data_IF_483576827435
#
_entry.id   IF_483576827435
#
_cell.length_a   1.000
_cell.length_b   1.000
_cell.length_c   1.000
_cell.angle_alpha   90.00
_cell.angle_beta   90.00
_cell.angle_gamma   90.00
#
_symmetry.space_group_name_H-M   'P 1'
#
loop_
_entity.id
_entity.type
_entity.pdbx_description
1 polymer ?
#
# COMPACT_ATOMS: atom_id res chain seq x y z
N UNK A 1 11.29 16.61 15.65
CA UNK A 1 11.55 15.10 13.67
C UNK A 1 10.63 14.01 14.82
N UNK A 2 10.39 13.55 13.87
CA UNK A 2 9.22 11.95 13.59
C UNK A 2 10.10 11.08 13.98
N UNK A 3 11.41 11.44 13.04
CA UNK A 3 12.53 10.31 13.45
C UNK A 3 13.84 10.82 13.42
N UNK A 4 14.70 9.85 13.44
CA UNK A 4 16.15 10.06 13.92
C UNK A 4 16.56 10.10 12.33
N UNK A 5 17.98 10.62 12.73
CA UNK A 5 18.87 10.65 11.62
C UNK A 5 19.01 9.24 10.95
N UNK A 6 19.46 8.17 11.56
CA UNK A 6 20.07 7.25 11.21
C UNK A 6 18.61 6.63 10.82
N UNK A 7 17.43 6.48 11.36
CA UNK A 7 16.45 5.81 11.07
C UNK A 7 16.10 6.83 9.02
N UNK A 8 16.53 8.18 9.08
CA UNK A 8 16.58 8.51 7.75
C UNK A 8 17.37 8.12 6.94
N UNK A 9 18.62 8.03 7.28
CA UNK A 9 19.10 7.34 6.02
C UNK A 9 19.14 5.90 5.80
N UNK A 10 18.65 5.51 6.70
CA UNK A 10 18.01 3.84 6.69
C UNK A 10 17.53 3.98 5.80
N UNK A 11 16.28 5.04 5.75
CA UNK A 11 14.81 4.64 4.57
C UNK A 11 15.69 5.19 3.25
N UNK A 12 16.19 5.98 3.06
CA UNK A 12 16.80 6.27 1.80
C UNK A 12 17.82 5.05 1.21
N UNK A 13 18.68 4.73 2.42
CA UNK A 13 19.26 3.46 1.75
C UNK A 13 18.63 2.05 1.25
N UNK A 14 17.30 1.89 1.81
CA UNK A 14 16.59 0.83 1.58
C UNK A 14 15.68 1.10 0.30
N UNK A 15 15.27 2.24 0.42
CA UNK A 15 14.69 3.28 -1.02
C UNK A 15 15.55 2.84 -2.13
N UNK A 16 16.61 3.10 -2.60
CA UNK A 16 17.89 2.81 -2.92
C UNK A 16 17.83 1.38 -3.57
N UNK A 17 17.90 0.28 -2.56
CA UNK A 17 18.08 -1.14 -2.69
C UNK A 17 17.26 -1.52 -3.60
N UNK A 18 16.07 -1.11 -3.08
CA UNK A 18 14.49 -1.54 -3.58
C UNK A 18 14.25 -1.41 -4.70
N UNK A 19 14.50 0.03 -4.88
CA UNK A 19 14.15 0.50 -6.47
C UNK A 19 15.35 0.18 -7.48
N UNK A 20 16.52 -0.61 -6.89
CA UNK A 20 17.19 -1.31 -7.58
C UNK A 20 16.38 -2.27 -8.06
N UNK A 21 16.39 -3.32 -7.17
CA UNK A 21 15.70 -4.88 -7.23
C UNK A 21 14.50 -4.80 -7.80
N UNK A 22 13.81 -3.68 -7.68
CA UNK A 22 12.54 -3.36 -8.98
C UNK A 22 12.81 -3.06 -10.35
N UNK A 23 13.74 -2.29 -10.60
CA UNK A 23 14.27 -2.19 -11.97
C UNK A 23 14.88 -3.64 -12.44
N UNK A 24 15.60 -4.50 -12.26
CA UNK A 24 16.04 -5.06 -12.41
C UNK A 24 15.44 -6.72 -12.78
N UNK A 25 14.01 -6.31 -11.52
CA UNK A 25 12.78 -7.87 -11.79
C UNK A 25 11.94 -7.09 -12.47
N UNK A 26 12.09 -5.86 -13.20
CA UNK A 26 11.31 -5.30 -14.41
C UNK A 26 12.26 -5.67 -15.48
N UNK A 27 13.12 -5.35 -15.92
CA UNK A 27 13.95 -5.89 -16.91
C UNK A 27 13.70 -7.70 -17.37
N UNK A 28 14.01 -8.22 -16.19
CA UNK A 28 13.62 -9.90 -16.46
C UNK A 28 12.52 -9.86 -16.83
N UNK A 29 10.64 -9.41 -16.00
CA UNK A 29 10.24 -9.35 -16.87
C UNK A 29 9.58 -9.07 -18.09
N UNK A 30 10.03 -7.98 -18.51
CA UNK A 30 9.90 -7.36 -19.69
C UNK A 30 10.99 -8.61 -20.92
N UNK A 31 11.52 -8.96 -20.94
CA UNK A 31 12.59 -9.74 -21.48
C UNK A 31 12.04 -11.09 -21.65
N UNK A 32 11.32 -11.28 -20.78
CA UNK A 32 10.86 -12.98 -21.02
C UNK A 32 9.81 -13.53 -21.96
N UNK A 33 10.74 -14.57 -22.17
CA UNK A 33 9.42 -14.93 -23.46
C UNK A 33 8.23 -15.52 -22.44
N UNK A 34 6.85 -15.33 -22.84
CA UNK A 34 5.49 -15.65 -22.09
C UNK A 34 4.95 -16.81 -23.41
N UNK A 35 4.42 -18.08 -22.35
CA UNK A 35 3.64 -18.81 -23.26
C UNK A 35 2.56 -18.12 -23.50
N UNK A 36 1.63 -17.33 -23.33
CA UNK A 36 0.19 -16.87 -24.10
C UNK A 36 0.63 -14.89 -23.86
N UNK A 37 0.38 -14.43 -25.28
CA UNK A 37 0.43 -13.20 -25.30
C UNK A 37 -0.35 -12.04 -23.94
N UNK A 38 -1.50 -12.61 -23.70
CA UNK A 38 -2.21 -11.72 -22.81
C UNK A 38 -1.21 -11.80 -21.04
N UNK A 39 -0.27 -13.20 -20.88
CA UNK A 39 0.47 -13.11 -19.80
C UNK A 39 1.68 -12.17 -20.08
N UNK A 40 1.95 -11.65 -21.30
CA UNK A 40 2.78 -10.81 -21.93
C UNK A 40 2.68 -9.63 -21.20
N UNK A 41 0.85 -9.09 -21.88
CA UNK A 41 0.66 -8.04 -21.42
C UNK A 41 0.54 -7.81 -19.91
N UNK A 42 0.24 -9.18 -19.13
CA UNK A 42 -0.36 -8.33 -17.62
C UNK A 42 1.07 -8.11 -17.02
N UNK A 43 2.11 -8.92 -17.48
CA UNK A 43 3.86 -8.48 -16.96
C UNK A 43 4.00 -7.40 -17.32
N UNK A 44 4.13 -7.12 -18.38
CA UNK A 44 4.78 -5.79 -18.95
C UNK A 44 3.56 -4.53 -18.26
N UNK A 45 2.90 -4.55 -18.65
CA UNK A 45 1.57 -3.73 -18.63
C UNK A 45 0.99 -3.21 -17.14
N UNK A 46 0.68 -4.39 -16.36
CA UNK A 46 0.21 -4.45 -15.46
C UNK A 46 1.36 -4.36 -14.21
N UNK A 47 1.75 -5.64 -14.15
CA UNK A 47 2.76 -5.79 -13.13
C UNK A 47 3.45 -4.33 -13.09
N UNK A 48 4.21 -4.88 -14.12
CA UNK A 48 5.51 -4.03 -14.11
C UNK A 48 5.66 -2.22 -14.07
N UNK A 49 4.27 -2.15 -14.47
CA UNK A 49 3.92 -0.70 -14.58
C UNK A 49 3.47 -0.34 -12.99
N UNK A 50 2.70 -0.60 -12.24
CA UNK A 50 2.37 -0.84 -10.79
C UNK A 50 3.84 -0.49 -10.34
N UNK A 51 4.78 -1.42 -10.15
CA UNK A 51 6.21 -1.17 -9.59
C UNK A 51 6.54 0.17 -10.16
N UNK A 52 6.77 0.14 -11.11
CA UNK A 52 7.11 2.11 -11.05
C UNK A 52 5.87 2.93 -10.80
N UNK A 53 4.69 2.75 -10.63
CA UNK A 53 3.88 3.23 -9.87
C UNK A 53 4.11 3.60 -8.06
N UNK A 54 4.45 2.50 -7.91
CA UNK A 54 4.63 2.20 -6.53
C UNK A 54 5.94 3.18 -6.15
N UNK A 55 7.21 3.21 -6.80
CA UNK A 55 8.51 3.92 -6.41
C UNK A 55 7.90 5.77 -6.32
N UNK A 56 7.10 5.99 -7.58
CA UNK A 56 7.01 7.06 -7.91
C UNK A 56 6.08 7.79 -6.96
N UNK A 57 5.23 6.92 -6.43
CA UNK A 57 4.36 7.97 -4.80
C UNK A 57 4.88 7.48 -3.95
N UNK A 58 6.15 6.75 -3.45
CA UNK A 58 7.09 7.02 -2.34
C UNK A 58 7.89 8.23 -2.55
N UNK A 59 8.15 8.48 -3.47
CA UNK A 59 9.23 10.01 -4.40
C UNK A 59 7.99 10.85 -3.87
N UNK A 60 7.04 10.98 -4.14
CA UNK A 60 5.93 11.75 -4.35
C UNK A 60 5.32 12.25 -2.41
N UNK A 61 5.35 11.37 -1.82
CA UNK A 61 5.03 11.18 -0.36
C UNK A 61 6.14 12.18 0.20
N UNK A 62 7.61 11.48 0.26
CA UNK A 62 8.70 12.02 0.88
C UNK A 62 8.73 13.14 -0.23
N UNK A 63 8.96 14.38 -0.94
CA UNK A 63 9.10 15.32 -1.44
C UNK A 63 8.20 16.24 -0.65
N UNK A 64 6.61 15.49 -0.89
CA UNK A 64 5.15 16.64 -0.11
C UNK A 64 5.76 17.15 1.50
N UNK A 65 5.78 15.58 2.02
CA UNK A 65 5.97 15.04 3.32
C UNK A 65 7.11 14.60 3.79
N UNK A 66 8.69 15.31 3.84
CA UNK A 66 9.91 14.77 4.70
C UNK A 66 9.83 13.92 5.50
N UNK A 67 10.52 12.67 5.60
CA UNK A 67 10.78 12.15 6.75
C UNK A 67 11.27 13.09 8.37
N UNK A 68 11.97 14.24 7.83
CA UNK A 68 12.35 15.53 8.45
C UNK A 68 11.04 16.56 9.24
N UNK A 69 10.23 16.02 8.01
CA UNK A 69 8.81 17.41 8.58
C UNK A 69 8.56 17.35 9.37
N UNK A 70 8.48 18.60 10.68
CA UNK A 70 7.47 18.37 11.71
C UNK A 70 6.34 19.07 11.92
N UNK A 71 6.23 19.92 10.58
CA UNK A 71 5.26 20.58 10.58
C UNK A 71 4.71 20.90 9.14
N UNK A 72 4.44 19.80 7.96
CA UNK A 72 3.95 20.08 7.14
C UNK A 72 2.82 20.58 6.56
N UNK A 73 3.37 21.36 5.08
CA UNK A 73 1.94 21.77 4.95
C UNK A 73 0.55 21.50 4.99
N UNK A 74 -0.80 21.96 5.27
CA UNK A 74 -2.42 20.88 4.48
C UNK A 74 -2.48 20.72 3.59
N UNK A 75 -2.12 21.48 2.33
CA UNK A 75 -1.92 21.19 0.93
C UNK A 75 -0.87 20.23 0.69
N UNK A 76 0.68 20.25 1.03
CA UNK A 76 1.17 18.85 1.37
C UNK A 76 1.26 17.72 2.12
N UNK A 77 0.12 17.46 2.63
CA UNK A 77 -0.31 16.53 3.82
C UNK A 77 -1.57 15.78 2.62
N UNK A 78 -2.30 17.09 2.33
CA UNK A 78 -3.68 16.47 1.54
C UNK A 78 -3.08 15.67 -0.23
N UNK A 79 -2.46 16.42 -0.48
CA UNK A 79 -1.89 15.61 -1.96
C UNK A 79 -1.02 14.62 -1.22
N UNK A 80 0.09 13.91 -0.10
CA UNK A 80 0.20 12.76 -0.12
C UNK A 80 -0.41 12.08 0.16
N UNK A 81 -1.57 12.23 0.80
CA UNK A 81 -2.60 11.39 1.08
C UNK A 81 -3.08 10.54 -0.05
N UNK A 82 -3.43 11.59 -1.23
CA UNK A 82 -3.70 11.19 -2.56
C UNK A 82 -2.62 9.90 -3.64
N UNK A 83 -1.36 10.35 -2.85
CA UNK A 83 -0.03 9.19 -3.44
C UNK A 83 -0.33 8.31 -2.36
N UNK A 84 -0.51 8.63 -1.49
CA UNK A 84 -0.77 7.22 -0.67
C UNK A 84 -2.03 6.00 -1.16
N UNK A 85 -3.30 6.61 -1.29
CA UNK A 85 -4.40 5.92 -1.78
C UNK A 85 -3.56 5.30 -3.13
N UNK A 86 -3.11 5.99 -4.04
CA UNK A 86 -2.57 5.38 -5.23
C UNK A 86 -1.78 4.74 -4.77
N UNK A 87 -0.91 4.89 -4.09
CA UNK A 87 -0.15 3.64 -3.42
C UNK A 87 -0.68 2.32 -3.11
N UNK A 88 -1.59 2.71 -2.27
CA UNK A 88 -1.93 0.94 -1.48
C UNK A 88 -2.77 0.05 -2.92
N UNK A 89 -3.38 1.13 -3.71
CA UNK A 89 -4.25 0.53 -4.69
C UNK A 89 -3.22 -0.33 -5.33
N UNK A 90 -2.43 0.28 -5.70
CA UNK A 90 -1.34 -0.47 -6.54
C UNK A 90 -0.47 -1.74 -6.16
N UNK A 91 -0.22 -1.36 -4.96
CA UNK A 91 0.11 -2.76 -3.91
C UNK A 91 -0.74 -3.84 -3.95
N UNK A 92 -1.86 -3.35 -3.80
CA UNK A 92 -3.20 -4.81 -4.15
C UNK A 92 -3.32 -5.47 -5.63
N UNK A 93 -2.71 -4.02 -6.77
CA UNK A 93 -2.95 -4.32 -8.38
C UNK A 93 -1.77 -5.59 -8.41
N UNK A 94 -0.55 -5.21 -7.49
CA UNK A 94 0.65 -5.63 -8.59
C UNK A 94 0.26 -7.06 -8.03
N UNK A 95 0.11 -7.17 -6.62
CA UNK A 95 -0.45 -9.02 -6.33
C UNK A 95 -1.15 -9.62 -7.09
N UNK A 96 -2.65 -9.10 -7.62
CA UNK A 96 -3.03 -9.60 -8.10
C UNK A 96 -2.98 -9.92 -9.63
N UNK A 97 -2.07 -9.09 -10.03
CA UNK A 97 -1.66 -9.08 -11.72
C UNK A 97 -0.68 -10.15 -11.75
N UNK A 98 0.07 -10.72 -10.51
CA UNK A 98 0.97 -11.96 -10.40
C UNK A 98 -0.23 -13.37 -10.26
N UNK A 99 -0.80 -13.04 -9.27
CA UNK A 99 -1.33 -14.24 -9.22
C UNK A 99 -2.35 -14.66 -10.92
N UNK A 100 -2.72 -13.98 -11.34
CA UNK A 100 -3.35 -13.98 -12.83
C UNK A 100 -2.32 -14.15 -13.86
N UNK A 101 -1.07 -13.90 -13.76
CA UNK A 101 0.44 -14.26 -14.57
C UNK A 101 0.02 -15.52 -14.48
N UNK A 102 0.59 -15.75 -13.20
CA UNK A 102 0.51 -17.88 -12.77
C UNK A 102 -0.31 -18.37 -13.33
N UNK A 103 -1.32 -18.45 -13.28
CA UNK A 103 -2.76 -19.12 -13.35
C UNK A 103 -2.62 -18.97 -15.14
N UNK A 104 -2.29 -18.14 -15.96
CA UNK A 104 -1.97 -18.30 -17.07
C UNK A 104 -1.45 -19.10 -17.48
N UNK A 105 0.25 -18.26 -16.81
CA UNK A 105 1.33 -19.62 -17.23
C UNK A 105 1.62 -20.79 -17.19
N UNK A 106 1.20 -21.01 -15.78
CA UNK A 106 1.02 -22.34 -15.12
C UNK A 106 -0.37 -23.68 -15.95
N UNK A 107 -0.76 -22.92 -16.66
CA UNK A 107 -2.42 -23.10 -16.21
C UNK A 107 -3.21 -23.75 -15.43
N UNK A 108 -2.87 -23.22 -14.30
CA UNK A 108 -3.54 -23.59 -12.97
C UNK A 108 -5.04 -23.39 -12.93
N UNK A 109 -5.48 -25.21 -12.24
CA UNK A 109 -6.86 -25.50 -12.09
C UNK A 109 -7.16 -25.73 -10.86
N UNK A 110 -8.34 -25.74 -10.62
CA UNK A 110 -8.98 -26.15 -9.42
C UNK A 110 -10.23 -27.05 -9.42
N UNK A 111 -9.69 -28.64 -8.75
CA UNK A 111 -10.57 -29.50 -8.95
C UNK A 111 -10.69 -29.45 -10.65
N UNK A 112 -9.76 -29.75 -11.59
CA UNK A 112 -9.62 -29.96 -13.01
C UNK A 112 -10.17 -29.09 -13.50
N UNK A 113 -10.40 -27.52 -12.83
CA UNK A 113 -11.51 -27.09 -13.86
C UNK A 113 -10.66 -25.47 -14.24
N UNK A 114 -11.19 -24.72 -14.86
CA UNK A 114 -10.56 -23.34 -14.83
C UNK A 114 -10.77 -22.67 -13.60
N UNK A 115 -9.98 -22.23 -12.65
CA UNK A 115 -9.77 -21.45 -11.78
C UNK A 115 -11.10 -20.17 -11.76
N UNK A 116 -12.02 -19.96 -10.95
CA UNK A 116 -13.32 -18.69 -10.91
C UNK A 116 -12.54 -17.17 -10.57
N UNK A 117 -12.53 -16.42 -11.47
CA UNK A 117 -11.97 -15.12 -11.39
C UNK A 117 -12.17 -14.35 -10.09
N UNK A 118 -12.98 -15.06 -9.12
CA UNK A 118 -13.21 -14.47 -7.45
C UNK A 118 -12.47 -14.84 -7.10
N UNK A 119 -11.23 -16.44 -6.87
CA UNK A 119 -10.89 -17.36 -6.71
C UNK A 119 -9.07 -16.81 -7.02
N UNK A 120 -8.75 -15.76 -7.55
CA UNK A 120 -7.75 -15.47 -8.18
C UNK A 120 -7.35 -14.14 -7.44
N UNK A 121 -6.15 -14.93 -6.35
CA UNK A 121 -5.03 -13.78 -5.52
C UNK A 121 -4.24 -14.21 -4.93
N UNK A 122 -3.32 -13.77 -4.41
CA UNK A 122 -2.72 -14.13 -3.47
C UNK A 122 -2.26 -14.30 -2.06
N UNK A 123 -3.70 -13.90 -1.67
CA UNK A 123 -4.07 -13.80 -0.16
C UNK A 123 -3.98 -14.99 0.70
N UNK A 124 -4.35 -15.47 1.80
CA UNK A 124 -4.60 -16.45 2.50
C UNK A 124 -5.73 -17.50 2.51
N UNK A 125 -6.73 -16.95 1.93
CA UNK A 125 -8.17 -17.75 1.15
C UNK A 125 -7.90 -18.06 -0.36
N UNK A 126 -7.14 -17.22 -0.82
CA UNK A 126 -7.12 -18.30 -2.37
C UNK A 126 -6.29 -19.07 -2.46
N UNK A 127 -6.35 -20.38 -1.70
CA UNK A 127 -6.06 -21.87 -1.47
C UNK A 127 -5.48 -22.44 -2.78
N UNK A 128 -6.35 -22.14 -3.68
CA UNK A 128 -6.61 -22.93 -5.05
C UNK A 128 -4.72 -22.60 -6.03
N UNK A 129 -4.73 -21.16 -5.85
CA UNK A 129 -3.57 -21.16 -6.26
C UNK A 129 -2.04 -21.06 -5.15
N UNK A 130 -2.49 -20.84 -4.31
CA UNK A 130 -1.07 -21.15 -3.33
C UNK A 130 -0.53 -22.22 -3.26
N UNK A 131 -1.59 -23.43 -3.23
CA UNK A 131 -0.98 -24.91 -3.22
C UNK A 131 -1.01 -25.26 -4.60
N UNK A 132 -1.05 -24.43 -5.92
CA UNK A 132 -0.73 -24.93 -7.12
C UNK A 132 0.96 -24.49 -7.40
N UNK A 133 1.40 -23.53 -6.34
CA UNK A 133 3.26 -22.76 -6.13
C UNK A 133 3.98 -24.12 -5.90
N UNK A 134 5.11 -23.66 -6.25
CA UNK A 134 6.10 -24.59 -5.36
C UNK A 134 5.95 -24.54 -3.79
N UNK A 135 6.64 -25.55 -2.79
CA UNK A 135 6.52 -25.49 -1.57
C UNK A 135 7.54 -24.29 -1.05
N UNK A 136 8.77 -24.16 -1.65
CA UNK A 136 9.14 -23.07 -1.66
C UNK A 136 8.74 -21.77 -1.54
N UNK A 137 7.76 -21.60 -2.63
CA UNK A 137 6.70 -20.27 -2.50
C UNK A 137 6.01 -20.09 -1.61
N UNK A 138 5.48 -21.13 -1.74
CA UNK A 138 4.00 -21.68 -0.29
C UNK A 138 4.35 -21.31 1.11
N UNK A 139 5.76 -21.65 1.65
CA UNK A 139 6.36 -21.02 2.56
C UNK A 139 6.78 -19.98 2.88
N UNK A 140 7.43 -18.95 1.68
CA UNK A 140 7.34 -17.94 1.44
C UNK A 140 5.84 -16.53 1.81
N UNK A 141 5.23 -17.07 1.29
CA UNK A 141 3.28 -16.80 1.31
C UNK A 141 3.08 -16.80 2.40
N UNK A 142 3.08 -17.51 3.05
CA UNK A 142 2.57 -18.21 4.41
C UNK A 142 3.73 -17.40 5.39
N UNK A 143 4.88 -16.70 4.96
CA UNK A 143 5.51 -15.67 6.12
C UNK A 143 4.65 -14.24 5.52
N UNK A 144 3.90 -13.93 4.45
CA UNK A 144 3.64 -12.82 3.97
C UNK A 144 1.99 -12.73 4.71
N UNK A 145 1.48 -13.95 5.40
CA UNK A 145 0.01 -13.26 5.73
C UNK A 145 -0.39 -12.46 6.26
N UNK A 146 0.02 -12.00 7.70
CA UNK A 146 0.24 -11.04 8.00
C UNK A 146 0.10 -9.69 7.42
N UNK A 147 1.30 -9.38 6.82
CA UNK A 147 1.15 -8.58 5.71
C UNK A 147 0.26 -8.27 4.71
N UNK A 148 -0.68 -9.46 4.36
CA UNK A 148 -1.92 -9.21 3.43
C UNK A 148 -3.20 -9.01 4.65
N UNK A 149 -3.18 -9.51 5.87
CA UNK A 149 -4.36 -8.85 6.92
C UNK A 149 -4.14 -7.62 7.14
N UNK A 150 -2.95 -6.73 7.09
CA UNK A 150 -2.85 -5.58 7.47
C UNK A 150 -3.45 -4.60 6.24
N UNK A 151 -3.01 -5.15 5.00
CA UNK A 151 -3.21 -4.65 3.88
C UNK A 151 -4.35 -4.50 3.22
N UNK A 152 -4.85 -5.79 3.91
CA UNK A 152 -6.71 -6.08 3.53
C UNK A 152 -7.95 -5.09 3.75
N UNK A 153 -7.35 -4.73 5.38
CA UNK A 153 -8.06 -3.87 6.11
C UNK A 153 -7.70 -2.20 5.36
N UNK A 154 -7.10 -2.10 5.12
CA UNK A 154 -6.53 -0.50 4.07
C UNK A 154 -6.82 -0.40 2.84
N UNK A 155 -6.95 -1.52 1.67
CA UNK A 155 -7.73 -1.11 0.89
C UNK A 155 -9.28 -1.79 1.25
N UNK A 156 -9.68 -2.40 1.67
CA UNK A 156 -11.49 -2.46 2.08
C UNK A 156 -11.80 -1.22 2.44
N UNK A 157 -11.18 -0.49 3.18
CA UNK A 157 -11.23 0.38 3.74
C UNK A 157 -11.66 1.14 2.92
N UNK A 158 -10.06 1.73 1.99
CA UNK A 158 -9.63 2.31 1.00
C UNK A 158 -11.44 2.39 -0.09
N UNK A 159 -11.76 1.01 -0.47
CA UNK A 159 -12.86 1.08 -1.68
C UNK A 159 -14.01 1.39 -1.01
N UNK A 160 -14.20 0.81 -0.30
CA UNK A 160 -15.85 0.91 0.01
C UNK A 160 -16.13 1.57 1.60
N UNK A 161 -15.55 2.17 2.58
CA UNK A 161 -15.73 3.06 3.39
C UNK A 161 -14.96 4.13 3.47
N UNK A 162 -13.76 4.38 3.89
CA UNK A 162 -13.26 6.02 4.41
C UNK A 162 -11.68 5.66 3.57
N UNK A 163 -11.51 6.71 2.67
CA UNK A 163 -10.18 7.16 2.30
C UNK A 163 -8.86 7.27 3.15
N UNK A 164 -7.88 7.24 2.57
CA UNK A 164 -6.71 7.20 3.75
C UNK A 164 -6.54 8.54 3.57
N UNK A 165 -6.61 8.47 5.58
CA UNK A 165 -5.87 10.32 5.44
C UNK A 165 -4.69 10.11 6.40
N UNK A 166 -3.78 11.39 6.12
CA UNK A 166 -2.67 11.90 6.85
C UNK A 166 -3.28 12.63 8.18
N UNK A 167 -3.20 12.33 9.04
CA UNK A 167 -3.96 13.00 10.27
C UNK A 167 -2.62 14.31 10.75
N UNK A 168 -2.82 15.63 11.01
CA UNK A 168 -2.45 16.69 11.26
C UNK A 168 -1.35 16.46 12.47
N UNK A 169 -1.98 16.16 13.46
CA UNK A 169 -1.55 15.88 15.01
C UNK A 169 -1.71 14.89 15.40
N UNK A 170 -0.14 14.14 16.02
CA UNK A 170 -0.66 13.32 17.21
C UNK A 170 -1.71 13.79 18.58
N UNK A 171 -2.38 13.10 19.00
CA UNK A 171 -3.06 13.32 20.10
C UNK A 171 -2.64 12.76 21.24
N UNK A 172 -2.61 13.19 22.66
CA UNK A 172 -2.73 11.99 24.05
C UNK A 172 -4.49 12.26 24.00
N UNK A 173 -4.61 11.50 24.90
CA UNK A 173 -6.03 11.54 25.60
C UNK A 173 -7.12 12.26 25.57
N UNK A 174 -6.31 13.38 26.32
CA UNK A 174 -6.75 14.63 26.30
C UNK A 174 -6.87 15.67 25.07
N UNK A 175 -5.87 15.56 24.08
CA UNK A 175 -5.77 16.47 22.74
C UNK A 175 -6.96 15.87 21.91
N UNK A 176 -7.12 14.31 22.29
CA UNK A 176 -8.24 13.80 21.43
C UNK A 176 -9.68 13.91 21.74
N UNK A 177 -9.97 13.92 22.86
CA UNK A 177 -11.06 14.37 23.37
C UNK A 177 -11.36 15.96 22.51
N UNK A 178 -10.36 16.37 23.11
CA UNK A 178 -10.81 18.17 22.63
C UNK A 178 -11.07 18.32 21.08
N UNK A 179 -9.99 17.48 20.17
CA UNK A 179 -10.33 17.68 18.92
C UNK A 179 -11.29 16.87 18.47
N UNK A 180 -11.80 16.31 18.97
CA UNK A 180 -13.54 15.40 18.92
C UNK A 180 -14.44 16.20 19.35
N UNK A 181 -14.63 17.49 20.39
CA UNK A 181 -15.24 18.56 20.50
C UNK A 181 -15.31 19.38 19.36
N UNK A 182 -13.99 19.79 18.99
CA UNK A 182 -13.60 20.66 17.82
C UNK A 182 -14.37 20.11 16.73
N UNK A 183 -14.19 19.14 16.43
CA UNK A 183 -14.73 18.38 15.23
C UNK A 183 -15.90 18.53 15.47
N UNK A 184 -17.42 18.09 16.20
CA UNK A 184 -18.34 18.12 16.61
C UNK A 184 -18.60 19.80 16.46
N UNK A 185 -17.98 20.61 16.84
CA UNK A 185 -18.60 22.06 16.84
C UNK A 185 -18.53 22.60 15.09
N UNK A 186 -16.83 21.89 14.56
CA UNK A 186 -16.80 22.46 13.26
C UNK A 186 -17.81 21.99 12.13
N UNK A 187 -18.76 20.73 12.38
CA UNK A 187 -19.64 20.28 11.65
C UNK A 187 -21.04 21.10 11.88
N UNK A 188 -21.29 21.14 13.16
CA UNK A 188 -22.18 22.44 13.88
C UNK A 188 -22.34 23.53 12.74
N UNK A 189 -21.37 24.25 13.04
CA UNK A 189 -20.65 25.25 12.36
C UNK A 189 -21.07 25.77 10.83
N UNK A 190 -20.40 24.37 9.85
CA UNK A 190 -20.97 24.45 8.69
C UNK A 190 -22.03 24.26 8.32
N UNK A 191 -22.99 23.69 9.08
CA UNK A 191 -24.49 22.75 9.10
C UNK A 191 -25.63 24.39 9.15
N UNK A 192 -24.64 25.36 10.15
CA UNK A 192 -25.23 26.43 10.24
C UNK A 192 -24.68 27.65 9.29
N UNK A 193 -24.23 26.93 8.35
CA UNK A 193 -23.01 28.41 7.04
C UNK A 193 -22.74 28.98 7.84
N UNK A 194 -21.82 29.11 9.23
CA UNK A 194 -20.91 29.98 10.00
C UNK A 194 -19.49 29.26 9.48
N UNK A 195 -19.22 30.08 8.28
CA UNK A 195 -18.12 29.43 7.72
C UNK A 195 -16.58 30.31 8.48
N UNK A 196 -16.67 31.47 8.62
CA UNK A 196 -15.46 32.18 9.59
C UNK A 196 -15.49 31.18 11.26
N UNK A 197 -16.74 30.41 11.80
CA UNK A 197 -16.10 29.69 12.87
C UNK A 197 -15.72 28.38 12.49
N UNK A 198 -16.35 28.22 11.44
CA UNK A 198 -16.12 26.98 10.88
C UNK A 198 -14.40 26.81 10.62
N UNK A 199 -13.66 27.91 10.26
CA UNK A 199 -12.51 28.02 9.75
C UNK A 199 -11.54 28.36 10.77
N UNK A 200 -12.17 28.87 11.86
CA UNK A 200 -11.24 29.45 13.38
C UNK A 200 -11.30 28.02 14.15
N UNK A 201 -12.10 26.93 14.01
CA UNK A 201 -12.37 26.26 14.66
C UNK A 201 -11.15 24.85 14.10
N UNK A 202 -10.89 24.64 12.65
CA UNK A 202 -9.98 24.52 12.27
C UNK A 202 -8.86 24.57 12.37
N UNK A 203 -8.27 26.08 12.78
CA UNK A 203 -7.15 26.54 13.23
C UNK A 203 -7.01 26.17 14.15
N UNK A 204 -8.12 25.98 15.25
CA UNK A 204 -7.35 25.38 16.35
C UNK A 204 -7.10 23.99 16.60
N UNK A 205 -7.73 22.86 15.84
CA UNK A 205 -7.52 22.03 15.61
C UNK A 205 -6.43 21.40 15.06
N UNK A 206 -5.50 22.62 14.17
CA UNK A 206 -4.26 22.29 13.35
C UNK A 206 -3.25 22.54 14.80
N UNK A 207 -3.30 23.44 15.78
CA UNK A 207 -2.54 23.82 17.11
C UNK A 207 -2.72 22.52 18.16
N UNK A 208 -3.18 21.30 17.62
CA UNK A 208 -3.41 20.29 18.73
C UNK A 208 -2.76 19.24 18.57
N UNK A 209 -1.06 19.11 19.53
CA UNK A 209 -0.49 18.10 19.52
C UNK A 209 0.72 18.32 18.10
N UNK A 210 1.50 16.87 18.35
CA UNK A 210 2.67 16.83 17.11
C UNK A 210 2.44 16.39 16.11
N UNK A 211 2.54 16.52 14.90
CA UNK A 211 2.67 16.14 13.54
C UNK A 211 3.57 14.48 13.66
N UNK A 212 2.94 13.60 13.49
CA UNK A 212 3.55 12.08 13.11
C UNK A 212 2.97 12.04 11.84
N UNK A 213 3.81 11.04 11.21
CA UNK A 213 3.62 10.42 9.51
C UNK A 213 2.48 9.37 9.80
N UNK A 214 1.74 9.44 10.00
CA UNK A 214 1.08 8.15 10.45
C UNK A 214 -0.17 8.85 9.38
N UNK A 215 -0.76 7.29 8.71
CA UNK A 215 -1.69 7.37 7.70
C UNK A 215 -3.03 6.49 8.75
N UNK A 216 -4.01 6.57 8.71
CA UNK A 216 -4.99 5.89 8.87
C UNK A 216 -6.89 5.96 8.23
N UNK A 217 -7.81 5.39 8.30
CA UNK A 217 -8.60 6.01 8.12
C UNK A 217 -9.58 6.52 8.52
N UNK A 218 -9.88 6.23 10.05
CA UNK A 218 -10.63 7.22 11.00
C UNK A 218 -10.02 7.09 12.53
N UNK A 219 -10.15 8.03 13.43
CA UNK A 219 -9.95 8.25 14.63
C UNK A 219 -11.42 7.72 15.49
N UNK A 220 -11.52 6.19 15.74
CA UNK A 220 -12.29 5.48 16.44
C UNK A 220 -12.45 4.54 17.33
N UNK A 221 -12.91 3.98 18.09
CA UNK A 221 -12.87 3.26 18.91
C UNK A 221 -12.97 1.80 18.22
N UNK A 222 -13.48 1.80 16.70
CA UNK A 222 -14.12 0.25 16.57
C UNK A 222 -12.13 -0.22 15.77
N UNK A 223 -12.91 -1.86 15.98
CA UNK A 223 -11.75 -2.22 15.81
C UNK A 223 -10.93 -2.63 13.59
N UNK A 224 -12.25 -1.96 13.42
CA UNK A 224 -12.01 -2.10 11.95
C UNK A 224 -11.51 -0.70 11.48
N UNK A 225 -11.20 0.57 12.62
CA UNK A 225 -11.11 1.15 11.90
C UNK A 225 -9.71 1.82 11.51
N UNK A 226 -8.30 0.72 12.27
CA UNK A 226 -7.47 0.62 11.13
C UNK A 226 -6.13 1.03 12.34
N UNK A 227 -5.12 0.32 12.88
CA UNK A 227 -4.07 1.29 13.43
C UNK A 227 -3.42 1.98 13.04
N UNK A 228 -3.19 2.99 13.19
CA UNK A 228 -2.33 3.96 12.30
C UNK A 228 -1.38 3.66 12.54
N UNK A 229 -0.68 3.95 11.06
CA UNK A 229 1.15 3.20 10.95
C UNK A 229 1.57 4.50 10.00
N UNK A 230 3.08 4.69 10.37
CA UNK A 230 3.91 5.62 10.15
C UNK A 230 4.25 5.17 8.22
N UNK A 231 3.71 5.87 7.84
CA UNK A 231 4.09 5.83 6.44
C UNK A 231 5.19 5.28 5.83
N UNK A 232 6.33 6.09 5.93
CA UNK A 232 7.53 6.59 5.00
C UNK A 232 8.03 4.87 5.55
N UNK A 233 8.02 4.41 6.60
CA UNK A 233 8.39 3.01 6.84
C UNK A 233 7.88 1.99 5.74
N UNK A 234 6.38 1.79 6.19
CA UNK A 234 5.44 1.14 5.68
C UNK A 234 5.75 1.00 4.00
N UNK A 235 5.65 1.96 3.59
CA UNK A 235 6.11 2.00 2.15
C UNK A 235 6.86 0.98 1.30
N UNK A 236 8.08 1.95 2.23
CA UNK A 236 9.45 0.55 1.63
C UNK A 236 9.24 -0.53 1.98
N UNK A 237 8.59 -1.00 3.29
CA UNK A 237 8.07 -2.59 3.53
C UNK A 237 6.99 -2.76 2.82
N UNK A 238 6.20 -2.54 1.98
CA UNK A 238 5.13 -2.82 1.25
C UNK A 238 5.87 -2.86 -0.59
N UNK A 239 6.36 -2.31 -0.83
CA UNK A 239 6.86 -2.29 -1.74
C UNK A 239 8.26 -3.33 -2.19
N UNK A 240 8.97 -3.67 -0.96
CA UNK A 240 10.09 -4.95 -0.71
C UNK A 240 9.14 -5.89 -0.75
N UNK A 241 8.10 -6.19 -0.01
CA UNK A 241 7.22 -7.23 -0.23
C UNK A 241 6.45 -7.38 -1.92
N UNK A 242 6.52 -6.60 -2.63
CA UNK A 242 5.73 -7.03 -3.66
C UNK A 242 7.48 -6.99 -4.28
N UNK A 243 7.93 -6.36 -4.59
CA UNK A 243 8.76 -6.85 -5.40
C UNK A 243 9.54 -8.51 -4.74
N UNK A 244 10.05 -8.46 -3.88
CA UNK A 244 10.05 -9.99 -3.87
C UNK A 244 9.15 -11.60 -4.02
N UNK A 245 7.96 -11.06 -3.65
CA UNK A 245 6.95 -11.69 -4.40
C UNK A 245 7.22 -11.77 -6.00
N UNK A 246 7.62 -10.85 -6.42
CA UNK A 246 7.75 -10.87 -7.47
C UNK A 246 9.10 -11.46 -8.39
N UNK A 247 9.85 -11.19 -7.42
CA UNK A 247 10.71 -12.41 -7.84
C UNK A 247 10.75 -13.51 -7.79
N UNK A 248 10.30 -13.93 -6.39
CA UNK A 248 9.97 -15.62 -6.38
C UNK A 248 8.53 -15.82 -7.66
N UNK A 249 7.93 -15.31 -7.44
CA UNK A 249 6.99 -15.66 -9.06
C UNK A 249 8.06 -15.48 -10.12
N UNK A 250 8.49 -14.90 -10.61
CA UNK A 250 9.74 -15.16 -11.50
C UNK A 250 10.45 -16.16 -11.68
N UNK A 251 10.57 -16.48 -10.57
CA UNK A 251 11.54 -18.30 -10.37
C UNK A 251 10.27 -19.27 -10.45
N UNK A 252 8.96 -18.89 -10.41
CA UNK A 252 8.46 -20.08 -10.32
C UNK A 252 8.20 -20.20 -12.33
N UNK A 253 7.59 -19.02 -12.60
CA UNK A 253 7.59 -18.55 -14.12
C UNK A 253 8.64 -19.41 -14.98
N UNK A 254 9.79 -19.41 -14.42
CA UNK A 254 11.28 -19.78 -15.21
C UNK A 254 11.57 -21.13 -14.90
N UNK A 255 10.85 -21.83 -14.04
CA UNK A 255 10.68 -23.40 -13.73
C UNK A 255 9.37 -24.29 -14.77
N UNK A 256 8.85 -23.77 -15.08
CA UNK A 256 8.00 -23.89 -16.07
C UNK A 256 8.64 -24.64 -17.05
N UNK A 257 8.11 -25.61 -18.00
CA UNK A 257 8.82 -26.34 -19.00
C UNK A 257 8.35 -25.06 -20.23
N UNK A 258 9.78 -24.91 -20.67
CA UNK A 258 9.50 -23.95 -22.04
C UNK A 258 9.12 -25.04 -23.05
N UNK A 259 7.94 -24.35 -23.86
CA UNK A 259 7.78 -25.23 -25.16
C UNK A 259 8.43 -24.59 -26.26
N UNK A 260 8.73 -26.21 -26.60
CA UNK A 260 9.43 -26.20 -27.62
C UNK A 260 8.83 -25.75 -29.14
#
# INVERSE_FOLDING_TARGET
MPYSAEQIAEFHHSLDEWAARERALSEALISRAYRQERSQVMAVQGFTRRLHTLIRCIEQVYELVPPEAEKPSRQGINDAAIWLQAFVINVYGAVDNLARLWVWEADAKYKGKPIPSMYIGLTPDNTAIRESLSEAMQEHMSGTDAWFGYLENYRHALAHRIPLYIPSTRMDDEGAAEWRRLETESFEALKARNFNLYDELLGQQSELGVFEPWMMHAYGPDTDDGTPVRFHPQMICDLATVVEIGEKMLQELNSLPQEA
#
